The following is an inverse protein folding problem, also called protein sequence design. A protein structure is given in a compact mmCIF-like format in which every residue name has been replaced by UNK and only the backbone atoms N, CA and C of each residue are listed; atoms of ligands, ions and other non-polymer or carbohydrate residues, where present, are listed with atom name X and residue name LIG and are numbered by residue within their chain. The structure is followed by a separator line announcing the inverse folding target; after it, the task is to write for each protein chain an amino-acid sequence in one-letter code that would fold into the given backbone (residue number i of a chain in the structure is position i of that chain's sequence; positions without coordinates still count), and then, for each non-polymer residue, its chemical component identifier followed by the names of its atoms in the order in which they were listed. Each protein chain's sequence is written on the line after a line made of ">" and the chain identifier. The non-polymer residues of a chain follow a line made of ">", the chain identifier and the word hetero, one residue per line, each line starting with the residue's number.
data_IF_888773329520
#
_entry.id   IF_888773329520
#
_cell.length_a   1.000
_cell.length_b   1.000
_cell.length_c   1.000
_cell.angle_alpha   90.00
_cell.angle_beta   90.00
_cell.angle_gamma   90.00
#
_symmetry.space_group_name_H-M   'P 1'
#
loop_
_entity.id
_entity.type
_entity.pdbx_description
1 polymer ?
#
# COMPACT_ATOMS: atom_id res chain seq x y z
N UNK A 1 45.42 5.31 -8.74
CA UNK A 1 44.47 4.83 -9.03
C UNK A 1 43.58 4.23 -7.99
N UNK A 2 44.08 4.49 -7.02
CA UNK A 2 42.81 4.56 -5.67
C UNK A 2 41.87 5.24 -5.21
N UNK A 3 42.22 6.17 -5.15
CA UNK A 3 41.48 7.18 -4.63
C UNK A 3 39.96 7.50 -5.26
N UNK A 4 40.31 7.61 -6.45
CA UNK A 4 38.84 7.50 -7.33
C UNK A 4 37.80 6.82 -7.57
N UNK A 5 38.83 4.79 -7.26
CA UNK A 5 37.52 3.60 -6.83
C UNK A 5 36.68 4.20 -5.82
N UNK A 6 37.62 4.34 -4.82
CA UNK A 6 37.45 4.55 -3.22
C UNK A 6 35.83 5.75 -3.32
N UNK A 7 36.11 6.39 -3.95
CA UNK A 7 34.65 7.52 -4.37
C UNK A 7 33.99 7.26 -4.74
N UNK A 8 33.66 6.16 -5.92
CA UNK A 8 32.94 5.86 -6.88
C UNK A 8 32.11 4.54 -5.57
N UNK A 9 32.26 3.49 -4.82
CA UNK A 9 32.12 2.85 -4.19
C UNK A 9 31.30 3.51 -3.02
N UNK A 10 31.59 4.63 -2.53
CA UNK A 10 31.22 5.17 -1.42
C UNK A 10 29.37 6.24 -1.98
N UNK A 11 29.76 6.46 -3.05
CA UNK A 11 28.23 7.17 -3.87
C UNK A 11 27.20 6.05 -4.37
N UNK A 12 28.01 4.94 -4.34
CA UNK A 12 26.80 4.00 -4.88
C UNK A 12 26.17 3.31 -3.56
N UNK A 13 27.21 3.09 -1.96
CA UNK A 13 26.32 2.92 -0.84
C UNK A 13 25.72 4.07 -0.83
N UNK A 14 26.01 5.00 -0.32
CA UNK A 14 24.33 6.10 -0.35
C UNK A 14 23.34 6.07 -0.96
N UNK A 15 23.49 5.69 -2.45
CA UNK A 15 22.59 5.77 -3.35
C UNK A 15 21.47 4.46 -2.52
N UNK A 16 22.78 3.12 -2.34
CA UNK A 16 21.16 1.82 -2.05
C UNK A 16 20.89 2.36 -0.36
N UNK A 17 21.52 3.14 0.64
CA UNK A 17 20.99 3.79 1.73
C UNK A 17 19.70 4.50 1.47
N UNK A 18 19.60 5.33 0.53
CA UNK A 18 18.43 5.73 0.16
C UNK A 18 17.57 5.32 -0.24
N UNK A 19 17.26 4.08 -0.74
CA UNK A 19 16.59 3.34 -0.99
C UNK A 19 16.25 2.55 -0.14
N UNK A 20 16.89 1.74 0.88
CA UNK A 20 16.63 1.08 2.17
C UNK A 20 16.01 2.50 2.98
N UNK A 21 15.72 3.36 3.16
CA UNK A 21 15.38 4.37 3.87
C UNK A 21 13.77 4.64 2.92
N UNK A 22 13.80 4.47 2.08
CA UNK A 22 12.55 5.07 1.00
C UNK A 22 11.47 3.72 1.41
N UNK A 23 12.17 2.32 0.96
CA UNK A 23 11.63 1.29 1.20
C UNK A 23 11.05 0.48 2.88
N UNK A 24 11.54 1.07 3.79
CA UNK A 24 11.57 1.49 4.88
C UNK A 24 10.13 2.37 4.94
N UNK A 25 10.63 4.02 4.88
CA UNK A 25 9.04 4.41 4.87
C UNK A 25 7.64 3.66 4.38
N UNK A 26 8.11 3.39 3.31
CA UNK A 26 6.75 2.15 2.08
C UNK A 26 6.45 1.39 3.07
N UNK A 27 7.29 0.70 4.21
CA UNK A 27 6.98 -0.61 4.61
C UNK A 27 5.95 0.14 5.50
N UNK A 28 6.39 0.90 6.60
CA UNK A 28 5.45 1.91 7.73
C UNK A 28 4.29 2.27 7.04
N UNK A 29 4.36 2.71 6.10
CA UNK A 29 3.18 3.53 5.64
C UNK A 29 1.97 2.32 4.98
N UNK A 30 2.37 1.29 4.37
CA UNK A 30 1.68 -0.08 4.20
C UNK A 30 1.29 -0.84 5.87
N UNK A 31 2.06 -1.03 6.89
CA UNK A 31 1.86 -1.34 8.13
C UNK A 31 0.45 -0.66 8.13
N UNK A 32 0.59 0.57 8.22
CA UNK A 32 -1.00 1.45 8.55
C UNK A 32 -1.95 1.36 7.58
N UNK A 33 -1.82 1.38 6.29
CA UNK A 33 -2.93 1.07 5.57
C UNK A 33 -3.57 -0.20 5.77
N UNK A 34 -2.51 -1.45 5.94
CA UNK A 34 -2.84 -2.82 6.03
C UNK A 34 -3.87 -2.99 7.31
N UNK A 35 -3.49 -1.99 8.59
CA UNK A 35 -4.24 -1.78 9.84
C UNK A 35 -5.66 -1.01 9.76
N UNK A 36 -5.82 -0.44 8.39
CA UNK A 36 -6.98 0.64 8.24
C UNK A 36 -7.64 -0.54 7.22
N UNK A 37 -7.28 -1.23 6.23
CA UNK A 37 -7.92 -1.91 5.28
C UNK A 37 -8.90 -3.04 6.25
N UNK A 38 -8.03 -4.00 7.55
CA UNK A 38 -8.70 -4.66 8.80
C UNK A 38 -9.59 -4.05 9.54
N UNK A 39 -9.90 -2.79 9.64
CA UNK A 39 -10.69 -2.06 10.49
C UNK A 39 -11.78 -2.06 8.94
N UNK A 40 -11.47 -1.61 8.34
CA UNK A 40 -12.80 -1.39 6.94
C UNK A 40 -13.62 -3.30 6.69
N UNK A 41 -12.77 -4.21 6.96
CA UNK A 41 -12.97 -5.60 6.16
C UNK A 41 -14.01 -5.99 7.25
N UNK A 42 -13.59 -5.59 8.78
CA UNK A 42 -14.46 -5.96 9.53
C UNK A 42 -16.54 -5.20 9.96
N UNK A 43 -16.46 -4.34 8.81
CA UNK A 43 -17.37 -3.21 9.04
C UNK A 43 -18.40 -3.86 7.84
N UNK A 44 -17.36 -3.58 6.55
CA UNK A 44 -18.32 -4.00 5.43
C UNK A 44 -18.96 -5.16 5.30
N UNK A 45 -19.77 -5.98 4.57
CA UNK A 45 -20.48 -7.22 4.77
C UNK A 45 -19.53 -8.04 3.40
N UNK A 46 -20.21 -9.27 3.59
CA UNK A 46 -19.64 -9.90 2.17
C UNK A 46 -19.97 -9.78 1.01
N UNK A 47 -19.74 -9.01 0.59
CA UNK A 47 -20.14 -8.86 -1.13
C UNK A 47 -19.21 -8.47 -1.98
N UNK A 48 -19.60 -7.43 -3.14
CA UNK A 48 -18.28 -6.79 -4.38
C UNK A 48 -17.34 -6.22 -3.62
N UNK A 49 -17.87 -5.08 -2.41
CA UNK A 49 -16.60 -4.16 -1.75
C UNK A 49 -15.66 -4.42 -1.05
N UNK A 50 -16.56 -5.62 -0.06
CA UNK A 50 -15.13 -6.56 0.55
C UNK A 50 -14.44 -7.27 -0.21
N UNK A 51 -14.56 -7.86 -1.29
CA UNK A 51 -13.83 -8.70 -2.50
C UNK A 51 -13.03 -7.90 -2.47
N UNK A 52 -12.73 -6.39 -3.11
CA UNK A 52 -12.16 -5.53 -3.59
C UNK A 52 -11.07 -5.05 -2.37
N UNK A 53 -11.81 -5.10 -1.29
CA UNK A 53 -10.84 -4.29 -0.31
C UNK A 53 -9.90 -5.69 0.21
N UNK A 54 -10.45 -6.99 -0.21
CA UNK A 54 -9.36 -8.15 0.07
C UNK A 54 -8.28 -8.08 -0.88
N UNK A 55 -8.43 -7.82 -1.72
CA UNK A 55 -7.93 -7.37 -3.25
C UNK A 55 -6.40 -6.43 -2.81
N UNK A 56 -7.31 -5.30 -2.08
CA UNK A 56 -6.45 -4.29 -1.72
C UNK A 56 -5.69 -4.21 -0.70
N UNK A 57 -5.75 -5.55 -0.10
CA UNK A 57 -5.53 -6.22 1.26
C UNK A 57 -3.84 -6.73 0.98
N UNK A 58 -4.41 -8.47 -0.22
CA UNK A 58 -3.28 -9.18 -0.90
C UNK A 58 -1.92 -7.98 -1.78
N UNK A 59 -2.60 -6.67 -2.28
CA UNK A 59 -1.88 -6.32 -3.23
C UNK A 59 -0.99 -5.50 -2.06
N UNK A 60 -1.72 -4.66 -1.16
CA UNK A 60 -0.86 -4.41 0.42
C UNK A 60 0.23 -5.06 0.97
N UNK A 61 -0.29 -6.29 1.72
CA UNK A 61 0.72 -7.64 1.77
C UNK A 61 1.89 -7.71 0.72
N UNK A 62 1.46 -8.47 -0.39
CA UNK A 62 2.82 -8.32 -1.45
C UNK A 62 3.79 -7.31 -1.16
N UNK A 63 3.01 -5.77 -1.32
CA UNK A 63 3.88 -4.92 -1.37
C UNK A 63 4.86 -4.48 -0.29
N UNK A 64 4.50 -5.28 0.64
CA UNK A 64 5.50 -5.31 2.32
C UNK A 64 6.23 -6.20 1.91
N UNK A 65 5.97 -7.70 1.21
CA UNK A 65 6.83 -8.75 1.08
C UNK A 65 7.73 -8.65 0.18
N UNK A 66 7.91 -7.63 -0.93
CA UNK A 66 9.02 -7.14 -1.73
C UNK A 66 9.80 -5.89 -1.15
N UNK A 67 9.19 -5.38 -0.36
CA UNK A 67 10.07 -4.36 0.38
C UNK A 67 10.81 -4.87 1.69
N UNK A 68 10.41 -5.93 2.18
CA UNK A 68 11.50 -6.74 3.05
C UNK A 68 12.27 -7.21 2.21
N UNK A 69 12.20 -7.60 1.40
CA UNK A 69 13.08 -8.20 0.35
C UNK A 69 14.02 -7.36 0.34
N UNK A 70 14.19 -6.19 -0.10
CA UNK A 70 14.75 -5.33 -0.18
C UNK A 70 15.88 -4.95 0.87
N UNK A 71 15.07 -4.84 1.67
CA UNK A 71 16.00 -4.55 3.20
C UNK A 71 17.10 -5.97 3.44
N UNK A 72 16.25 -7.07 3.38
CA UNK A 72 17.08 -8.48 4.00
C UNK A 72 18.18 -8.33 3.35
N UNK A 73 18.40 -8.06 1.74
CA UNK A 73 19.80 -8.15 0.76
C UNK A 73 20.81 -6.70 1.07
N UNK A 74 20.97 -6.26 2.29
CA UNK A 74 21.71 -5.29 2.72
C UNK A 74 23.12 -6.44 3.63
N UNK A 75 22.87 -7.54 3.50
CA UNK A 75 24.20 -8.61 4.04
C UNK A 75 24.61 -9.42 3.69
N UNK A 76 25.34 -8.85 2.00
CA UNK A 76 26.16 -9.01 1.48
C UNK A 76 27.16 -8.59 1.23
N UNK A 77 28.80 -9.03 1.29
CA UNK A 77 29.70 -8.46 0.77
C UNK A 77 29.62 -8.06 -0.52
N UNK A 78 29.82 -7.31 -1.38
CA UNK A 78 29.61 -7.20 -2.65
C UNK A 78 31.31 -7.26 -2.74
N UNK A 79 31.87 -8.50 -4.67
CA UNK A 79 32.89 -8.50 -4.81
C UNK A 79 33.51 -7.64 -5.69
N UNK A 80 32.72 -6.75 -6.09
CA UNK A 80 33.13 -5.34 -7.14
C UNK A 80 31.76 -4.17 -7.25
N UNK A 81 32.27 -3.03 -8.11
CA UNK A 81 31.46 -2.21 -8.40
C UNK A 81 30.27 -2.60 -8.95
N UNK A 82 30.38 -3.80 -10.13
CA UNK A 82 29.76 -4.27 -11.36
C UNK A 82 28.27 -4.74 -10.61
N UNK A 83 28.79 -5.55 -9.17
CA UNK A 83 27.93 -6.27 -8.76
C UNK A 83 26.79 -5.11 -7.93
N UNK A 84 27.69 -4.43 -7.22
CA UNK A 84 26.75 -3.04 -6.64
C UNK A 84 25.58 -2.57 -7.72
N UNK A 85 26.17 -2.70 -9.17
CA UNK A 85 25.14 -1.86 -10.04
C UNK A 85 23.98 -2.63 -10.02
N UNK A 86 24.19 -4.14 -10.40
CA UNK A 86 22.56 -5.14 -10.77
C UNK A 86 22.64 -5.06 -9.20
N UNK A 87 22.87 -4.73 -8.33
CA UNK A 87 21.86 -5.12 -7.07
C UNK A 87 21.36 -3.49 -6.89
N UNK A 88 21.27 -2.60 -7.37
CA UNK A 88 20.69 -1.14 -7.17
C UNK A 88 19.81 -1.42 -8.40
N UNK A 89 19.34 -1.60 -9.62
CA UNK A 89 18.79 -1.91 -10.49
C UNK A 89 17.83 -2.61 -9.98
N UNK A 90 18.15 -4.15 -9.74
CA UNK A 90 17.17 -5.24 -8.74
C UNK A 90 16.43 -4.68 -8.02
N UNK A 91 17.05 -3.99 -7.12
CA UNK A 91 16.32 -3.21 -5.65
C UNK A 91 15.34 -2.13 -6.19
N UNK A 92 15.61 -1.19 -7.29
CA UNK A 92 14.60 -0.41 -7.82
C UNK A 92 13.95 -0.66 -8.74
N UNK A 93 13.64 -1.44 -9.60
CA UNK A 93 12.73 -2.10 -9.84
C UNK A 93 11.58 -2.81 -9.14
N UNK A 94 12.20 -4.12 -8.09
CA UNK A 94 10.93 -4.07 -6.96
C UNK A 94 10.35 -2.99 -6.01
N UNK A 95 11.19 -1.78 -6.03
CA UNK A 95 10.72 -0.99 -5.46
C UNK A 95 9.74 -0.20 -5.84
N UNK A 96 9.83 -0.07 -7.65
CA UNK A 96 8.67 0.36 -8.14
C UNK A 96 7.46 -0.53 -8.00
N UNK A 97 7.81 -2.00 -8.04
CA UNK A 97 6.65 -2.54 -7.96
C UNK A 97 5.67 -2.58 -6.94
N UNK A 98 6.41 -2.30 -5.38
CA UNK A 98 5.90 -2.42 -4.43
C UNK A 98 5.26 -0.93 -4.76
N UNK A 99 5.53 0.26 -5.16
CA UNK A 99 5.16 1.68 -4.68
C UNK A 99 3.91 1.70 -6.04
N UNK A 100 3.98 0.76 -7.11
CA UNK A 100 2.71 0.80 -7.83
C UNK A 100 1.54 0.18 -7.30
N UNK A 101 2.27 -1.23 -6.31
CA UNK A 101 1.06 -2.16 -5.56
C UNK A 101 0.37 -1.20 -4.66
N UNK A 102 1.16 -0.65 -3.72
CA UNK A 102 0.60 0.48 -2.44
C UNK A 102 -0.34 1.47 -3.16
N UNK A 103 -0.28 1.91 -4.16
CA UNK A 103 -0.95 3.38 -4.99
C UNK A 103 -2.23 2.39 -5.29
N UNK A 104 -2.45 1.15 -5.92
CA UNK A 104 -3.37 0.90 -6.15
C UNK A 104 -4.44 0.37 -4.92
N UNK A 105 -3.89 -0.06 -3.98
CA UNK A 105 -4.06 -0.27 -2.74
C UNK A 105 -4.73 0.90 -2.05
N UNK A 106 -4.05 2.17 -1.70
CA UNK A 106 -4.82 3.40 -1.27
C UNK A 106 -5.54 3.98 -2.08
N UNK A 107 -5.68 3.72 -3.13
CA UNK A 107 -6.50 4.11 -4.26
C UNK A 107 -7.96 3.70 -3.94
N UNK A 108 -7.91 2.23 -3.92
CA UNK A 108 -8.88 1.57 -3.47
C UNK A 108 -9.35 2.02 -2.04
N UNK A 109 -9.14 1.98 -1.26
CA UNK A 109 -9.09 2.11 0.12
C UNK A 109 -9.86 3.85 0.28
N UNK A 110 -9.16 4.53 -0.30
CA UNK A 110 -9.79 6.04 -0.40
C UNK A 110 -10.69 5.72 -1.06
N UNK A 111 -11.58 5.30 -2.44
CA UNK A 111 -12.37 5.14 -2.87
C UNK A 111 -13.89 4.74 -2.34
N UNK A 112 -13.14 3.98 -1.28
CA UNK A 112 -14.11 3.13 -0.38
C UNK A 112 -15.06 3.94 0.75
N UNK A 113 -13.52 4.61 1.10
CA UNK A 113 -14.20 5.43 2.34
C UNK A 113 -14.63 6.96 1.92
N UNK A 114 -14.09 7.53 0.82
CA UNK A 114 -15.19 8.54 -0.21
C UNK A 114 -16.69 8.06 0.07
N UNK A 115 -16.78 7.40 -0.58
CA UNK A 115 -18.09 6.45 -1.40
C UNK A 115 -18.99 6.44 0.12
N UNK A 116 -18.32 5.76 1.49
CA UNK A 116 -19.15 5.48 2.60
C UNK A 116 -19.23 6.94 3.11
N UNK A 117 -17.87 7.36 3.30
CA UNK A 117 -18.37 8.85 4.18
C UNK A 117 -19.63 9.77 3.42
N UNK A 118 -19.40 9.93 2.29
CA UNK A 118 -20.80 11.18 1.38
C UNK A 118 -21.90 10.16 1.53
N UNK A 119 -21.83 8.73 1.55
CA UNK A 119 -23.32 8.30 1.72
C UNK A 119 -23.96 8.22 2.90
N UNK A 120 -23.00 8.30 4.42
CA UNK A 120 -23.13 8.59 5.45
C UNK A 120 -23.91 9.85 5.79
N UNK A 121 -22.96 11.13 5.08
CA UNK A 121 -23.54 12.16 4.76
C UNK A 121 -25.04 12.66 4.47
N UNK A 122 -25.26 11.93 3.32
CA UNK A 122 -25.94 11.80 2.57
C UNK A 122 -27.48 10.96 3.11
N UNK A 123 -27.38 10.16 3.80
CA UNK A 123 -28.47 9.44 4.41
C UNK A 123 -28.41 10.48 6.26
N UNK A 124 -27.82 10.94 6.38
CA UNK A 124 -27.96 11.58 7.85
C UNK A 124 -28.33 12.80 7.61
N UNK A 125 -28.25 13.95 6.42
CA UNK A 125 -28.83 14.82 6.11
C UNK A 125 -30.09 14.64 5.58
N UNK A 126 -30.75 13.63 4.96
CA UNK A 126 -32.35 13.58 4.45
C UNK A 126 -32.36 13.47 3.17
N UNK A 127 -30.94 13.39 2.19
CA UNK A 127 -30.67 13.73 0.92
C UNK A 127 -30.79 12.02 0.35
N UNK A 128 -31.03 11.23 0.44
CA UNK A 128 -31.16 10.04 0.16
C UNK A 128 -32.56 10.14 0.01
N UNK A 129 -33.85 10.42 -0.48
CA UNK A 129 -35.18 10.33 -0.89
C UNK A 129 -35.83 9.51 -1.97
N UNK A 130 -34.80 9.61 -2.71
CA UNK A 130 -35.19 8.74 -4.06
C UNK A 130 -35.00 7.17 -4.25
N UNK A 131 -35.52 6.60 -4.10
CA UNK A 131 -34.93 5.13 -4.51
C UNK A 131 -33.59 4.78 -5.06
N UNK A 132 -32.72 5.06 -6.24
CA UNK A 132 -31.82 5.04 -6.16
C UNK A 132 -30.64 5.36 -5.22
N UNK A 133 -30.54 6.51 -4.30
CA UNK A 133 -29.92 6.58 -3.56
C UNK A 133 -29.99 5.92 -2.23
N UNK A 134 -31.20 5.46 -1.85
CA UNK A 134 -31.91 4.27 -1.24
C UNK A 134 -31.19 3.03 -1.13
N UNK A 135 -31.45 2.89 -2.54
CA UNK A 135 -30.97 1.09 -2.96
C UNK A 135 -29.48 1.39 -3.01
N UNK A 136 -28.59 1.91 -3.41
CA UNK A 136 -27.32 2.02 -3.33
C UNK A 136 -26.69 2.33 -2.23
N UNK A 137 -26.94 2.87 -1.08
CA UNK A 137 -26.86 2.73 0.30
C UNK A 137 -27.59 2.04 1.23
N UNK A 138 -28.27 0.98 0.34
CA UNK A 138 -28.74 -0.03 1.10
C UNK A 138 -27.46 -1.23 1.89
N UNK A 139 -28.09 -1.65 3.29
CA UNK A 139 -27.56 -2.60 3.61
C UNK A 139 -27.12 -3.78 2.85
N UNK A 140 -27.34 -3.93 1.86
CA UNK A 140 -26.86 -5.36 1.12
C UNK A 140 -25.82 -4.76 0.20
N UNK A 141 -25.26 -3.49 0.17
CA UNK A 141 -23.96 -2.89 -0.52
C UNK A 141 -23.26 -2.54 0.49
N UNK A 142 -23.56 -1.58 1.32
CA UNK A 142 -22.71 -1.06 2.51
C UNK A 142 -22.56 -2.02 3.71
N UNK A 143 -23.76 -2.78 4.03
CA UNK A 143 -23.61 -2.71 5.65
C UNK A 143 -24.57 -2.23 6.08
N UNK A 144 -25.18 -2.65 7.49
CA UNK A 144 -25.67 -2.30 7.87
C UNK A 144 -24.82 -1.56 9.06
N UNK A 145 -25.28 -0.05 8.42
CA UNK A 145 -24.61 1.33 9.41
C UNK A 145 -25.13 0.85 10.84
N UNK A 146 -26.03 0.30 10.96
CA UNK A 146 -26.52 0.36 12.32
C UNK A 146 -26.31 -0.65 13.22
N UNK A 147 -25.73 -1.72 12.86
CA UNK A 147 -24.86 -2.88 13.47
C UNK A 147 -24.49 -2.60 14.78
N UNK A 148 -25.29 -2.07 15.55
CA UNK A 148 -25.16 -2.09 17.04
C UNK A 148 -25.19 -2.98 17.53
N UNK A 149 -25.17 -4.15 17.67
CA UNK A 149 -24.81 -4.81 18.54
C UNK A 149 -23.58 -6.48 18.43
#
# INVERSE_FOLDING_TARGET
>A
MSETHNTNVKSLYELLSIIDAKASALLSFNALLLAAISVWLNYVPDNLLHFRLDLAFLASLASCVFLLSIIWLHWSEPSGTADLQVRRTSRTKRYRISWCLSIVAVSVVSLVSIVHTVGTGLKAFGGCKSDPCAYFYSEMIFGNLDRSR
#
